data_IF_850613363429
#
_entry.id   IF_850613363429
#
_cell.length_a   1.000
_cell.length_b   1.000
_cell.length_c   1.000
_cell.angle_alpha   90.00
_cell.angle_beta   90.00
_cell.angle_gamma   90.00
#
_symmetry.space_group_name_H-M   'P 1'
#
loop_
_entity.id
_entity.type
_entity.pdbx_description
1 polymer ?
#
# COMPACT_ATOMS: atom_id res chain seq x y z
N UNK A 1 10.63 -2.71 4.79
CA UNK A 1 9.79 -4.02 4.47
C UNK A 1 10.38 -3.49 3.19
N UNK A 2 11.03 -5.03 2.53
CA UNK A 2 11.04 -5.22 1.15
C UNK A 2 10.12 -5.30 0.16
N UNK A 3 9.65 -4.68 -0.69
CA UNK A 3 8.59 -4.49 -1.92
C UNK A 3 9.56 -5.10 -3.01
N UNK A 4 9.03 -6.55 -2.92
CA UNK A 4 9.25 -7.59 -4.22
C UNK A 4 8.67 -7.17 -5.42
N UNK A 5 9.59 -6.80 -6.39
CA UNK A 5 9.19 -6.56 -7.52
C UNK A 5 8.71 -7.92 -8.43
N UNK A 6 7.52 -7.88 -9.04
CA UNK A 6 7.28 -8.91 -10.19
C UNK A 6 6.90 -8.15 -11.24
N UNK A 7 6.97 -7.04 -11.45
CA UNK A 7 6.25 -6.38 -12.52
C UNK A 7 6.78 -6.81 -13.61
N UNK A 8 6.34 -6.43 -14.70
CA UNK A 8 6.93 -6.88 -16.13
C UNK A 8 6.86 -5.68 -17.22
N UNK A 9 6.23 -4.56 -16.72
CA UNK A 9 6.05 -3.07 -17.49
C UNK A 9 7.29 -2.17 -17.17
N UNK A 10 7.76 -1.34 -17.45
CA UNK A 10 8.65 -0.38 -16.94
C UNK A 10 7.29 0.90 -16.80
N UNK A 11 6.22 1.07 -17.05
CA UNK A 11 5.66 1.81 -16.53
C UNK A 11 5.36 1.80 -14.98
N UNK A 12 4.57 0.39 -14.50
CA UNK A 12 4.42 0.12 -13.49
C UNK A 12 5.70 -0.01 -12.24
N UNK A 13 7.23 -0.18 -12.90
CA UNK A 13 8.50 -0.23 -12.28
C UNK A 13 8.11 1.46 -11.95
N UNK A 14 8.32 2.52 -12.96
CA UNK A 14 8.47 3.73 -13.11
C UNK A 14 7.69 4.56 -11.65
N UNK A 15 6.03 4.08 -11.64
CA UNK A 15 5.10 3.83 -10.60
C UNK A 15 5.66 3.52 -8.95
N UNK A 16 6.36 2.20 -9.08
CA UNK A 16 6.56 1.08 -7.63
C UNK A 16 8.14 2.49 -7.04
N UNK A 17 8.63 2.48 -8.29
CA UNK A 17 10.06 3.60 -7.43
C UNK A 17 9.30 4.92 -6.78
N UNK A 18 8.55 5.42 -7.33
CA UNK A 18 7.67 6.85 -7.09
C UNK A 18 7.13 6.11 -5.71
N UNK A 19 5.99 5.46 -5.57
CA UNK A 19 5.30 5.04 -4.71
C UNK A 19 6.38 4.61 -3.27
N UNK A 20 7.50 3.99 -3.48
CA UNK A 20 8.42 3.50 -2.54
C UNK A 20 9.21 4.59 -2.04
N UNK A 21 9.70 5.97 -3.00
CA UNK A 21 10.37 7.20 -2.47
C UNK A 21 9.47 8.05 -1.51
N UNK A 22 8.25 7.90 -2.16
CA UNK A 22 7.05 8.57 -1.57
C UNK A 22 6.60 8.60 0.02
N UNK A 23 6.77 6.95 0.07
CA UNK A 23 6.30 5.97 1.31
C UNK A 23 7.74 6.66 2.36
N UNK A 24 8.79 6.51 1.81
CA UNK A 24 10.07 6.67 2.91
C UNK A 24 10.25 8.21 3.13
N UNK A 25 9.38 8.86 2.63
CA UNK A 25 9.36 10.27 3.18
C UNK A 25 9.22 10.11 4.61
N UNK A 26 8.70 9.28 5.07
CA UNK A 26 7.99 9.26 6.37
C UNK A 26 9.21 8.73 7.28
N UNK A 27 9.44 9.16 8.50
CA UNK A 27 10.67 8.98 9.75
C UNK A 27 10.25 7.61 10.08
N UNK A 28 9.35 6.89 10.02
CA UNK A 28 8.48 5.72 10.51
C UNK A 28 8.62 4.85 10.07
N UNK A 29 9.20 4.81 8.81
CA UNK A 29 8.86 3.31 8.22
C UNK A 29 10.04 3.50 7.27
N UNK A 30 10.76 2.28 6.93
CA UNK A 30 11.68 2.55 5.90
C UNK A 30 11.46 0.84 4.78
N UNK A 31 11.57 1.07 3.39
CA UNK A 31 11.09 0.43 2.50
C UNK A 31 12.42 0.18 1.46
N UNK A 32 12.40 -0.81 0.82
CA UNK A 32 13.36 -1.08 -0.32
C UNK A 32 12.54 -1.47 -1.38
N UNK A 33 12.89 -1.26 -2.71
CA UNK A 33 12.43 -2.55 -3.63
C UNK A 33 14.00 -3.50 -3.91
N UNK A 34 13.78 -4.95 -3.88
CA UNK A 34 14.08 -5.86 -4.47
C UNK A 34 13.42 -7.08 -5.62
N UNK A 35 14.03 -7.74 -6.23
CA UNK A 35 13.89 -8.50 -6.98
C UNK A 35 12.82 -9.28 -6.31
N UNK A 36 11.14 -9.49 -6.83
CA UNK A 36 10.44 -10.23 -6.21
C UNK A 36 10.70 -12.16 -6.40
N UNK A 37 9.60 -12.61 -5.94
CA UNK A 37 9.66 -13.84 -5.22
C UNK A 37 8.50 -14.90 -5.56
N UNK A 38 7.64 -13.68 -5.90
CA UNK A 38 6.25 -14.83 -5.86
C UNK A 38 6.55 -15.46 -7.20
N UNK A 39 6.07 -16.81 -7.18
CA UNK A 39 5.99 -17.95 -7.96
C UNK A 39 5.08 -17.67 -9.29
N UNK A 40 4.04 -16.58 -9.36
CA UNK A 40 3.27 -16.45 -10.33
C UNK A 40 2.64 -15.20 -9.93
N UNK A 41 2.67 -14.00 -10.85
CA UNK A 41 1.91 -12.99 -10.71
C UNK A 41 0.33 -12.93 -10.61
N UNK A 42 -0.46 -13.83 -10.79
CA UNK A 42 -1.80 -14.41 -10.90
C UNK A 42 -2.30 -14.45 -9.27
N UNK A 43 -1.49 -15.33 -8.43
CA UNK A 43 -1.50 -15.30 -7.27
C UNK A 43 -0.72 -14.14 -6.31
N UNK A 44 0.20 -13.97 -6.67
CA UNK A 44 1.18 -12.85 -5.72
C UNK A 44 0.95 -12.70 -4.53
N UNK A 45 1.28 -14.45 -4.09
CA UNK A 45 1.40 -15.15 -3.21
C UNK A 45 2.90 -14.71 -2.37
N UNK A 46 3.05 -14.14 -0.97
CA UNK A 46 4.29 -13.53 -0.99
C UNK A 46 4.82 -14.63 0.54
N UNK A 47 6.50 -14.46 0.49
CA UNK A 47 6.53 -15.11 1.48
C UNK A 47 6.51 -14.79 3.04
N UNK A 48 7.06 -15.01 4.36
CA UNK A 48 6.58 -14.67 5.34
C UNK A 48 8.08 -13.04 5.27
N UNK A 49 7.62 -12.18 5.71
CA UNK A 49 8.84 -10.63 5.71
C UNK A 49 8.47 -10.34 4.44
N UNK A 50 8.32 -10.54 3.43
CA UNK A 50 8.31 -10.21 2.01
C UNK A 50 7.10 -9.44 1.76
N UNK A 51 6.56 -8.34 1.51
CA UNK A 51 5.78 -7.56 0.38
C UNK A 51 5.97 -8.51 -1.31
N UNK A 52 4.78 -8.74 -1.91
CA UNK A 52 5.21 -8.95 -3.34
C UNK A 52 3.87 -8.04 -4.10
N UNK A 53 4.61 -7.57 -4.99
CA UNK A 53 4.04 -6.35 -5.99
C UNK A 53 4.13 -7.09 -7.49
N UNK A 54 2.70 -6.97 -8.15
CA UNK A 54 2.50 -7.86 -8.86
C UNK A 54 1.48 -7.35 -10.39
N UNK A 55 1.92 -7.58 -11.12
CA UNK A 55 0.81 -6.99 -12.16
C UNK A 55 0.48 -8.36 -12.95
N UNK A 56 -1.42 -7.95 -13.55
CA UNK A 56 -1.62 -9.54 -14.24
C UNK A 56 -2.99 -8.83 -14.67
N UNK A 57 -3.39 -9.34 -15.59
CA UNK A 57 -5.09 -9.29 -16.21
C UNK A 57 -5.67 -10.41 -15.32
N UNK A 58 -6.10 -9.70 -14.20
CA UNK A 58 -7.01 -10.36 -13.18
C UNK A 58 -8.53 -10.14 -13.68
N UNK A 59 -8.72 -10.32 -14.94
CA UNK A 59 -10.30 -9.71 -15.30
C UNK A 59 -10.79 -8.50 -14.87
N UNK A 60 -12.41 -8.16 -15.35
CA UNK A 60 -13.36 -7.52 -15.03
C UNK A 60 -13.89 -7.62 -13.44
N UNK A 61 -13.40 -6.95 -12.63
CA UNK A 61 -13.74 -7.41 -11.21
C UNK A 61 -13.93 -6.55 -10.03
N UNK A 62 -14.30 -4.67 -10.79
CA UNK A 62 -14.34 -3.91 -10.20
C UNK A 62 -13.21 -3.26 -9.12
N UNK A 63 -12.00 -3.16 -9.47
CA UNK A 63 -10.57 -2.49 -8.88
C UNK A 63 -9.63 -2.36 -10.15
N UNK A 64 -8.87 -1.33 -10.25
CA UNK A 64 -7.42 -1.17 -9.98
C UNK A 64 -6.60 -1.54 -9.82
N UNK A 65 -6.99 -1.84 -8.47
CA UNK A 65 -5.70 -2.52 -7.80
C UNK A 65 -6.34 -2.89 -6.34
N UNK A 66 -5.09 -3.67 -5.98
CA UNK A 66 -5.89 -4.46 -4.34
C UNK A 66 -3.90 -4.90 -3.29
N UNK A 67 -4.48 -3.77 -2.49
CA UNK A 67 -3.56 -5.12 -1.52
C UNK A 67 -4.16 -5.77 -0.13
N UNK A 68 -3.19 -6.62 0.31
CA UNK A 68 -3.57 -7.56 1.38
C UNK A 68 -2.45 -7.77 2.38
N UNK A 69 -2.60 -7.62 3.41
CA UNK A 69 -1.47 -7.77 4.82
C UNK A 69 -2.00 -8.80 5.53
N UNK A 70 -1.34 -9.56 5.73
CA UNK A 70 -1.03 -10.80 6.85
C UNK A 70 -0.83 -10.43 8.13
N UNK A 71 -1.54 -10.55 9.11
CA UNK A 71 -1.28 -9.50 10.28
C UNK A 71 -0.94 -11.00 11.85
N UNK A 72 0.02 -11.15 12.64
CA UNK A 72 -0.03 -11.96 13.85
C UNK A 72 -0.74 -11.61 14.99
N UNK A 73 -1.35 -12.46 15.76
CA UNK A 73 -1.66 -12.27 17.13
C UNK A 73 -0.92 -11.51 17.63
N UNK A 74 -0.64 -10.39 17.45
CA UNK A 74 0.09 -9.31 18.09
C UNK A 74 0.07 -7.85 17.32
N UNK A 75 -0.72 -7.69 16.22
CA UNK A 75 -0.89 -6.90 14.99
C UNK A 75 0.33 -6.56 14.30
N UNK A 76 0.96 -7.05 14.52
CA UNK A 76 2.29 -7.15 13.54
C UNK A 76 2.11 -7.66 12.38
N UNK A 77 2.52 -6.46 11.48
CA UNK A 77 2.64 -7.11 9.73
C UNK A 77 3.49 -8.18 9.46
N UNK A 78 3.25 -9.81 9.21
CA UNK A 78 3.79 -10.48 8.83
C UNK A 78 4.33 -10.68 7.11
N UNK A 79 3.43 -10.22 6.35
CA UNK A 79 4.10 -10.50 4.85
C UNK A 79 2.54 -9.37 4.27
N UNK A 80 2.56 -9.50 2.94
CA UNK A 80 1.44 -8.37 2.25
C UNK A 80 1.33 -9.08 0.11
N UNK A 81 0.88 -8.56 -0.09
CA UNK A 81 0.85 -8.39 -1.62
C UNK A 81 0.05 -7.01 -2.10
N UNK A 82 0.87 -6.62 -3.13
CA UNK A 82 0.08 -5.78 -4.21
C UNK A 82 -0.33 -6.28 -5.62
N UNK A 83 -1.62 -6.41 -5.40
CA UNK A 83 -1.80 -6.44 -7.55
C UNK A 83 -2.44 -4.69 -7.88
N UNK A 84 -2.10 -4.64 -9.20
CA UNK A 84 -2.16 -3.69 -9.78
C UNK A 84 -2.84 -4.83 -11.45
N UNK A 85 -4.47 -4.29 -12.25
CA UNK A 85 -5.00 -4.82 -12.75
C UNK A 85 -4.83 -4.48 -14.58
N UNK A 86 -4.14 -5.42 -14.63
CA UNK A 86 -3.94 -5.23 -15.97
C UNK A 86 -5.23 -5.00 -17.12
N UNK A 87 -6.18 -5.57 -16.55
CA UNK A 87 -7.38 -5.83 -17.62
C UNK A 87 -7.71 -4.18 -17.62
N UNK A 88 -7.84 -3.49 -16.42
CA UNK A 88 -8.45 -2.01 -16.69
C UNK A 88 -7.64 -1.79 -17.73
N UNK A 89 -5.71 -1.74 -17.16
CA UNK A 89 -4.75 -0.65 -17.89
C UNK A 89 -4.38 -0.69 -18.87
N UNK A 90 -4.91 -1.90 -19.96
CA UNK A 90 -4.97 -2.31 -21.07
C UNK A 90 -5.55 -1.21 -21.69
N UNK A 91 -7.00 -0.28 -21.43
CA UNK A 91 -8.13 0.44 -21.64
C UNK A 91 -7.57 1.79 -21.50
N UNK A 92 -7.77 2.99 -22.50
CA UNK A 92 -6.87 4.22 -22.71
C UNK A 92 -7.32 5.39 -21.54
N UNK A 93 -8.30 4.81 -21.14
CA UNK A 93 -8.86 5.74 -19.83
C UNK A 93 -8.38 5.32 -18.89
N UNK A 94 -7.63 4.42 -18.16
CA UNK A 94 -6.56 4.35 -17.58
C UNK A 94 -5.26 4.17 -17.46
N UNK A 95 -4.95 4.17 -19.11
CA UNK A 95 -3.70 3.54 -19.59
C UNK A 95 -2.93 5.06 -19.84
N UNK A 96 -2.75 5.64 -18.26
CA UNK A 96 -1.49 6.72 -18.63
C UNK A 96 -0.89 7.33 -17.16
N UNK A 97 -0.01 7.75 -16.63
CA UNK A 97 0.61 7.76 -15.63
C UNK A 97 0.04 8.23 -14.50
N UNK A 98 -0.41 9.23 -14.42
CA UNK A 98 -1.29 9.57 -13.44
C UNK A 98 -2.36 8.50 -12.52
N UNK A 99 -3.36 7.58 -13.12
CA UNK A 99 -3.69 6.32 -12.84
C UNK A 99 -2.93 5.20 -12.29
N UNK A 100 -1.79 4.91 -13.09
CA UNK A 100 -0.72 4.50 -12.23
C UNK A 100 -0.05 4.94 -11.26
N UNK A 101 0.09 6.14 -11.29
CA UNK A 101 0.83 6.57 -9.95
C UNK A 101 0.07 6.34 -8.56
N UNK A 102 -1.43 7.10 -9.19
CA UNK A 102 -2.58 6.72 -7.95
C UNK A 102 -2.75 5.41 -7.27
N UNK A 103 -3.05 4.71 -8.43
CA UNK A 103 -3.67 2.90 -7.42
C UNK A 103 -1.61 2.62 -6.95
N UNK A 104 -0.96 2.71 -7.66
CA UNK A 104 0.61 2.21 -6.94
C UNK A 104 0.65 2.95 -5.38
N UNK A 105 0.61 4.33 -5.22
CA UNK A 105 0.83 4.58 -4.11
C UNK A 105 -0.20 4.53 -2.91
N UNK A 106 -1.56 4.26 -3.60
CA UNK A 106 -2.76 3.92 -2.66
C UNK A 106 -2.47 2.59 -2.37
N UNK A 107 -2.20 1.63 -3.22
CA UNK A 107 -1.63 -0.13 -2.83
C UNK A 107 -0.62 -0.23 -1.54
N UNK A 108 0.27 0.29 -1.71
CA UNK A 108 1.64 0.27 -1.36
C UNK A 108 1.25 0.80 0.33
N UNK A 109 0.46 2.26 0.53
CA UNK A 109 0.00 2.93 1.67
C UNK A 109 -0.75 1.55 2.59
N UNK A 110 -1.67 0.76 1.49
CA UNK A 110 -2.32 -0.31 2.29
C UNK A 110 -1.85 -1.33 2.47
N UNK A 111 -0.50 -1.55 2.37
CA UNK A 111 0.59 -2.36 3.17
C UNK A 111 0.97 -1.61 4.58
N UNK A 112 1.08 -0.37 4.69
CA UNK A 112 1.52 0.11 6.03
C UNK A 112 0.19 0.40 6.77
N UNK A 113 -1.06 -0.24 6.37
CA UNK A 113 -2.76 -0.26 7.33
C UNK A 113 -3.02 1.08 7.08
N UNK A 114 -2.53 2.00 6.26
CA UNK A 114 -3.56 3.08 5.62
C UNK A 114 -4.98 2.68 5.47
N UNK A 115 -6.05 3.51 5.52
CA UNK A 115 -7.30 3.61 5.09
C UNK A 115 -7.38 4.66 4.49
N UNK A 116 -8.50 4.32 3.42
CA UNK A 116 -9.06 5.81 3.03
C UNK A 116 -9.25 6.82 3.53
N UNK A 117 -8.84 8.56 3.39
CA UNK A 117 -9.14 9.10 3.98
C UNK A 117 -10.62 9.84 3.01
N UNK A 118 -10.56 9.49 1.94
CA UNK A 118 -12.18 9.87 1.06
C UNK A 118 -12.32 8.33 0.13
N UNK A 119 -14.23 8.25 0.10
CA UNK A 119 -14.45 7.09 -0.76
C UNK A 119 -15.06 7.68 -1.75
N UNK A 120 -15.52 8.72 -1.88
CA UNK A 120 -16.04 9.26 -3.06
C UNK A 120 -15.64 9.82 -4.36
N UNK A 121 -15.76 9.39 -5.46
CA UNK A 121 -14.85 9.75 -6.49
C UNK A 121 -14.90 10.66 -7.64
N UNK A 122 -16.04 11.76 -7.34
CA UNK A 122 -16.34 12.89 -8.03
C UNK A 122 -16.39 14.01 -7.03
N UNK A 123 -15.90 13.84 -6.21
CA UNK A 123 -15.80 15.05 -5.10
C UNK A 123 -14.36 15.80 -5.29
N UNK A 124 -13.67 17.55 -5.11
CA UNK A 124 -12.74 17.35 -4.90
C UNK A 124 -11.46 16.90 -4.10
N UNK A 125 -10.50 16.58 -4.66
CA UNK A 125 -9.65 15.89 -4.31
C UNK A 125 -9.01 16.01 -3.13
N UNK A 126 -8.75 15.13 -1.81
CA UNK A 126 -7.84 15.21 -0.58
C UNK A 126 -6.35 15.66 -0.82
N UNK A 127 -5.92 15.43 -2.16
CA UNK A 127 -4.60 15.79 -1.83
C UNK A 127 -3.38 14.69 -1.57
N UNK A 128 -4.01 13.40 -1.50
CA UNK A 128 -3.94 12.47 -1.19
C UNK A 128 -3.74 10.71 -2.08
N UNK A 129 -2.85 10.01 -2.06
CA UNK A 129 -3.19 9.24 -2.86
C UNK A 129 -3.78 8.03 -1.85
N UNK A 130 -4.36 8.27 -1.11
CA UNK A 130 -5.07 7.72 -0.11
C UNK A 130 -6.81 8.10 0.04
N UNK A 131 -7.44 8.68 -1.51
CA UNK A 131 -8.56 9.24 -1.62
C UNK A 131 -8.93 8.59 -3.10
N UNK A 132 -10.32 8.12 -3.05
CA UNK A 132 -10.83 7.70 -4.10
C UNK A 132 -10.86 8.68 -5.39
N UNK A 133 -10.69 9.01 -6.60
CA UNK A 133 -10.62 10.00 -7.34
C UNK A 133 -11.16 9.57 -8.87
N UNK A 134 -11.70 10.61 -9.29
CA UNK A 134 -12.20 10.04 -11.29
C UNK A 134 -10.85 11.12 -11.64
N UNK A 135 -10.20 12.29 -11.36
CA UNK A 135 -9.23 12.89 -11.40
C UNK A 135 -8.21 12.99 -10.38
N UNK A 136 -7.22 11.99 -11.03
CA UNK A 136 -6.15 11.91 -10.12
C UNK A 136 -4.91 13.27 -10.07
N UNK A 137 -4.66 13.87 -10.93
CA UNK A 137 -4.08 15.15 -11.34
C UNK A 137 -4.57 16.62 -10.73
N UNK A 138 -5.39 16.31 -10.38
CA UNK A 138 -7.00 17.90 -9.86
C UNK A 138 -6.75 18.11 -10.73
N UNK A 139 -7.89 17.85 -11.60
CA UNK A 139 -8.14 18.95 -12.26
C UNK A 139 -10.11 18.91 -12.71
N UNK A 140 -10.55 19.50 -13.16
CA UNK A 140 -12.42 19.44 -13.06
C UNK A 140 -13.34 19.20 -11.88
N UNK A 141 -13.89 18.56 -11.16
CA UNK A 141 -14.43 18.02 -9.74
C UNK A 141 -13.36 17.63 -8.97
N UNK A 142 -12.17 17.13 -9.28
CA UNK A 142 -11.42 17.26 -8.39
C UNK A 142 -10.30 18.01 -7.99
N UNK A 143 -10.69 19.42 -8.29
CA UNK A 143 -10.23 20.68 -8.00
C UNK A 143 -8.90 20.85 -8.45
N UNK A 144 -8.07 21.90 -7.22
CA UNK A 144 -6.89 21.34 -7.93
C UNK A 144 -5.12 20.85 -7.11
N UNK A 145 -6.01 19.78 -6.53
CA UNK A 145 -4.99 19.28 -5.56
C UNK A 145 -4.58 17.85 -6.33
N UNK A 146 -3.84 17.51 -6.18
CA UNK A 146 -2.87 15.66 -7.20
C UNK A 146 -3.90 14.98 -5.54
N UNK A 147 -3.80 13.45 -6.23
CA UNK A 147 -3.44 12.75 -5.56
C UNK A 147 -2.78 11.61 -5.65
N UNK A 148 -1.92 12.01 -6.70
CA UNK A 148 -0.87 10.61 -7.10
C UNK A 148 0.41 10.74 -5.75
N UNK A 149 0.39 11.66 -4.79
CA UNK A 149 1.56 11.28 -3.64
C UNK A 149 0.76 11.28 -2.71
N UNK A 150 1.31 10.76 -1.32
CA UNK A 150 1.20 10.86 0.43
C UNK A 150 0.44 12.63 0.94
N UNK A 151 0.06 12.61 1.62
CA UNK A 151 -0.14 14.32 2.36
C UNK A 151 0.23 13.75 4.16
N UNK A 152 0.47 14.90 4.35
CA UNK A 152 0.84 15.10 6.10
C UNK A 152 -0.05 14.07 6.78
N UNK A 153 -0.97 14.49 6.48
CA UNK A 153 -2.21 13.17 7.05
C UNK A 153 -1.36 11.97 7.17
N UNK A 154 -0.97 11.27 5.90
CA UNK A 154 -1.06 10.00 5.97
C UNK A 154 0.25 9.54 6.85
N UNK A 155 1.41 10.63 6.36
CA UNK A 155 2.29 10.42 7.33
C UNK A 155 2.09 10.49 9.10
N UNK A 156 1.64 11.34 9.26
CA UNK A 156 1.11 11.62 10.47
C UNK A 156 0.16 9.74 11.22
N UNK A 157 -0.62 9.82 10.33
CA UNK A 157 -0.79 8.09 10.33
C UNK A 157 0.10 6.75 10.80
N UNK A 158 0.82 6.79 10.20
CA UNK A 158 2.39 6.12 10.39
C UNK A 158 2.76 6.63 11.73
N UNK A 159 2.99 7.99 11.63
CA UNK A 159 3.68 8.32 13.18
C UNK A 159 2.72 7.52 14.22
N UNK A 160 1.65 7.65 14.27
CA UNK A 160 0.61 7.18 14.90
C UNK A 160 0.32 5.58 15.63
N UNK A 161 1.00 4.78 14.28
CA UNK A 161 0.80 3.42 14.22
C UNK A 161 2.34 3.17 14.73
N UNK A 162 3.43 3.59 14.17
CA UNK A 162 4.80 3.10 14.19
C UNK A 162 5.56 3.79 14.76
N UNK A 163 5.31 5.28 15.18
CA UNK A 163 6.15 6.06 16.40
C UNK A 163 6.24 5.09 17.51
N UNK A 164 7.68 5.19 18.08
CA UNK A 164 7.90 4.71 19.35
C UNK A 164 7.99 6.07 20.03
N UNK A 165 6.46 6.13 20.91
CA UNK A 165 5.76 7.41 22.03
C UNK A 165 7.22 8.17 22.95
N UNK A 166 8.00 9.14 22.72
CA UNK A 166 8.33 9.54 23.35
C UNK A 166 7.59 10.87 24.43
N UNK A 167 7.19 10.22 25.15
CA UNK A 167 6.49 11.08 26.21
C UNK A 167 6.21 10.49 27.50
N UNK A 168 6.33 9.44 28.21
CA UNK A 168 6.03 8.91 29.39
C UNK A 168 7.35 8.22 30.25
N UNK A 169 8.21 9.05 30.91
CA UNK A 169 8.79 8.53 31.72
C UNK A 169 7.63 7.98 32.97
N UNK A 170 7.82 6.94 33.45
CA UNK A 170 8.30 6.14 34.67
C UNK A 170 8.25 5.15 35.06
N UNK A 171 8.83 3.96 35.67
CA UNK A 171 8.56 2.80 36.12
C UNK A 171 8.45 1.44 35.33
N UNK A 172 10.15 1.15 36.33
CA UNK A 172 10.10 -0.01 35.99
C UNK A 172 9.26 -1.49 36.63
N UNK A 173 9.17 -2.70 35.90
CA UNK A 173 9.05 -3.86 36.59
C UNK A 173 9.45 -4.62 35.70
N UNK A 174 10.25 -5.74 36.03
CA UNK A 174 10.73 -6.99 35.47
C UNK A 174 9.50 -8.23 35.88
N UNK A 175 9.83 -8.84 34.80
CA UNK A 175 9.07 -10.39 34.08
C UNK A 175 8.98 -10.58 33.18
N UNK A 176 10.14 -11.50 32.55
CA UNK A 176 10.13 -13.17 32.61
C UNK A 176 9.33 -13.81 31.77
N UNK A 177 10.36 -14.66 30.80
CA UNK A 177 9.80 -15.40 29.93
C UNK A 177 9.58 -16.43 30.20
N UNK A 178 9.64 -18.38 29.94
CA UNK A 178 9.21 -18.23 28.54
C UNK A 178 7.87 -19.59 28.77
N UNK A 179 7.29 -20.12 27.86
CA UNK A 179 8.02 -21.00 26.70
C UNK A 179 7.44 -21.03 25.34
N UNK A 180 8.29 -21.81 24.27
CA UNK A 180 7.49 -22.30 22.75
C UNK A 180 6.14 -22.39 22.30
N UNK A 181 6.15 -22.56 21.27
CA UNK A 181 5.39 -23.08 20.09
C UNK A 181 3.73 -23.53 20.00
N UNK A 182 3.26 -22.49 19.69
CA UNK A 182 1.71 -23.01 18.81
C UNK A 182 1.84 -21.55 17.64
N UNK A 183 0.99 -22.65 16.72
CA UNK A 183 1.09 -21.89 15.42
C UNK A 183 0.56 -20.52 15.37
N UNK A 184 0.59 -19.41 14.58
CA UNK A 184 0.81 -17.86 14.30
C UNK A 184 -0.20 -18.03 13.60
N UNK A 185 -1.38 -18.02 14.42
CA UNK A 185 -2.94 -17.80 14.02
C UNK A 185 -2.75 -16.46 12.68
N UNK A 186 -2.89 -16.27 11.80
CA UNK A 186 -2.49 -15.70 11.35
C UNK A 186 -3.91 -14.89 10.60
N UNK A 187 -4.49 -13.73 10.33
CA UNK A 187 -5.47 -12.94 9.53
C UNK A 187 -4.94 -12.20 8.60
N UNK A 188 -6.28 -12.12 7.50
CA UNK A 188 -5.56 -11.51 6.37
C UNK A 188 -6.93 -10.45 6.13
N UNK A 189 -6.29 -9.14 6.36
CA UNK A 189 -7.02 -7.81 5.53
C UNK A 189 -6.74 -7.19 4.29
N UNK A 190 -7.59 -6.83 3.55
CA UNK A 190 -7.84 -6.64 1.98
C UNK A 190 -8.41 -5.18 1.87
N UNK A 191 -7.59 -4.20 0.98
CA UNK A 191 -8.19 -2.94 0.53
C UNK A 191 -7.61 -2.77 -0.92
N UNK A 192 -8.30 -1.98 -1.39
CA UNK A 192 -8.15 -1.28 -2.66
C UNK A 192 -9.07 -0.54 -3.41
N UNK A 193 -7.71 0.27 -4.40
CA UNK A 193 -8.87 1.34 -5.34
C UNK A 193 -9.94 0.45 -6.51
N UNK A 194 -11.14 0.80 -5.75
CA UNK A 194 -12.68 0.83 -6.43
C UNK A 194 -12.37 1.52 -7.92
N UNK A 195 -13.64 1.09 -9.03
CA UNK A 195 -14.37 2.07 -9.79
C UNK A 195 -15.10 2.47 -9.36
#
# INVERSE_FOLDING_TARGET
MVLGDNLNSVEWDASLLAANDDWNDSDFIDNSIAAGGAANNLDCAPATGAVEICNYDYANNNWLGIAGIYIAKGKQITKGYVKVNDFYYAQDFYNNVPWRQLVMCQEVGHIFRLAHQGETFDNANLGTCMDYTNYPEGVGTGGAMSNLHPNQHDYDQLAVMYGTGDGEKDGDKKGGGPPAGKGILETTSASGARL
#
